data_IF_730153457784
#
_entry.id   IF_730153457784
#
_cell.length_a   1.000
_cell.length_b   1.000
_cell.length_c   1.000
_cell.angle_alpha   90.00
_cell.angle_beta   90.00
_cell.angle_gamma   90.00
#
_symmetry.space_group_name_H-M   'P 1'
#
loop_
_entity.id
_entity.type
_entity.pdbx_description
1 polymer ?
#
# COMPACT_ATOMS: atom_id res chain seq x y z
N UNK A 1 -10.11 -9.36 -9.83
CA UNK A 1 -9.76 -8.33 -9.07
C UNK A 1 -10.33 -6.68 -9.52
N UNK A 2 -11.02 -6.03 -8.66
CA UNK A 2 -11.79 -4.90 -9.17
C UNK A 2 -10.52 -3.89 -9.78
N UNK A 3 -11.10 -2.54 -10.61
CA UNK A 3 -10.11 -1.98 -10.94
C UNK A 3 -10.69 -0.54 -10.45
N UNK A 4 -11.82 -0.56 -9.31
CA UNK A 4 -12.00 0.51 -8.83
C UNK A 4 -11.22 1.74 -7.99
N UNK A 5 -9.46 1.20 -7.79
CA UNK A 5 -8.71 2.61 -7.49
C UNK A 5 -8.14 3.03 -8.26
N UNK A 6 -8.19 2.80 -9.72
CA UNK A 6 -7.77 4.01 -10.87
C UNK A 6 -9.16 4.34 -11.23
N UNK A 7 -10.11 4.41 -11.03
CA UNK A 7 -10.72 5.45 -11.04
C UNK A 7 -10.88 6.82 -10.32
N UNK A 8 -10.46 6.48 -9.12
CA UNK A 8 -10.53 7.79 -8.22
C UNK A 8 -9.67 8.70 -8.62
N UNK A 9 -9.92 9.72 -7.86
CA UNK A 9 -8.40 11.01 -7.57
C UNK A 9 -7.30 10.77 -6.85
N UNK A 10 -7.83 9.85 -5.66
CA UNK A 10 -6.86 9.68 -4.85
C UNK A 10 -6.71 7.63 -5.28
N UNK A 11 -5.34 7.03 -5.48
CA UNK A 11 -5.71 5.74 -5.93
C UNK A 11 -5.07 4.85 -5.32
N UNK A 12 -5.02 5.40 -3.65
CA UNK A 12 -5.07 4.45 -2.66
C UNK A 12 -6.13 3.66 -2.22
N UNK A 13 -5.36 2.09 -2.20
CA UNK A 13 -6.62 0.97 -2.10
C UNK A 13 -7.07 1.14 -0.48
N UNK A 14 -8.28 0.56 -0.60
CA UNK A 14 -8.99 1.22 0.59
C UNK A 14 -10.18 -0.06 0.58
N UNK A 15 -10.26 -0.59 1.83
CA UNK A 15 -11.37 -1.89 2.30
C UNK A 15 -12.70 -2.02 1.09
N UNK A 16 -13.32 -1.02 0.95
CA UNK A 16 -14.27 -1.00 0.05
C UNK A 16 -13.70 -1.69 -1.67
N UNK A 17 -12.39 -1.46 -2.36
CA UNK A 17 -12.16 -2.07 -3.13
C UNK A 17 -12.08 -3.81 -3.02
N UNK A 18 -12.15 -4.54 -1.93
CA UNK A 18 -12.57 -5.73 -1.40
C UNK A 18 -14.07 -6.24 -1.65
N UNK A 19 -15.02 -5.29 -1.68
CA UNK A 19 -16.14 -5.86 -1.03
C UNK A 19 -16.79 -6.76 -2.14
N UNK A 20 -15.81 -7.24 -4.09
CA UNK A 20 -16.62 -7.86 -5.13
C UNK A 20 -15.98 -9.34 -4.79
N UNK A 21 -14.55 -9.14 -3.45
CA UNK A 21 -14.18 -10.20 -2.83
C UNK A 21 -14.88 -11.01 -2.38
N UNK A 22 -16.08 -10.76 -2.03
CA UNK A 22 -16.91 -12.17 -1.15
C UNK A 22 -16.57 -11.63 0.88
N UNK A 23 -16.30 -12.57 1.48
CA UNK A 23 -16.36 -12.77 2.45
C UNK A 23 -14.58 -12.73 2.97
N UNK A 24 -14.08 -12.34 2.24
CA UNK A 24 -12.38 -11.67 2.53
C UNK A 24 -12.23 -10.60 3.54
N UNK A 25 -13.36 -9.73 3.28
CA UNK A 25 -13.13 -8.16 4.15
C UNK A 25 -13.47 -8.63 5.83
N UNK A 26 -14.49 -9.71 5.86
CA UNK A 26 -15.29 -9.96 6.74
C UNK A 26 -13.76 -11.02 7.82
N UNK A 27 -13.64 -11.94 7.26
CA UNK A 27 -12.84 -13.23 7.67
C UNK A 27 -11.45 -13.00 7.75
N UNK A 28 -10.82 -11.85 7.41
CA UNK A 28 -9.56 -12.00 7.89
C UNK A 28 -9.30 -11.27 8.60
N UNK A 29 -8.57 -11.46 9.60
CA UNK A 29 -7.65 -10.96 10.75
C UNK A 29 -7.07 -9.52 10.33
N UNK A 30 -6.09 -9.59 9.49
CA UNK A 30 -4.70 -8.44 8.74
C UNK A 30 -5.58 -8.27 7.49
N UNK A 31 -5.77 -6.86 6.93
CA UNK A 31 -5.65 -6.74 5.96
C UNK A 31 -5.06 -5.78 5.36
N UNK A 32 -3.98 -5.96 4.97
CA UNK A 32 -2.49 -4.72 4.12
C UNK A 32 -2.76 -4.81 2.60
N UNK A 33 -2.38 -3.19 2.71
CA UNK A 33 -2.36 -3.22 0.82
C UNK A 33 -1.37 -2.17 0.75
N UNK A 34 -0.60 -2.59 0.00
CA UNK A 34 0.74 -1.94 -0.26
C UNK A 34 0.39 -0.88 -1.79
N UNK A 35 0.30 0.49 -1.41
CA UNK A 35 0.53 1.45 -2.84
C UNK A 35 2.06 2.10 -2.77
N UNK A 36 1.99 2.84 -4.27
CA UNK A 36 3.19 3.52 -4.72
C UNK A 36 2.81 4.41 -5.01
N UNK A 37 2.94 5.61 -4.85
CA UNK A 37 2.64 7.17 -5.74
C UNK A 37 3.50 7.30 -7.02
N UNK A 38 5.00 6.68 -6.70
CA UNK A 38 5.55 6.52 -8.03
C UNK A 38 4.92 5.74 -9.36
N UNK A 39 4.23 5.21 -9.37
CA UNK A 39 3.53 4.21 -9.58
C UNK A 39 2.05 5.52 -11.09
N UNK A 40 1.77 6.07 -9.92
CA UNK A 40 0.95 6.81 -10.72
C UNK A 40 1.34 8.32 -10.86
N UNK A 41 2.25 9.17 -10.36
CA UNK A 41 2.93 10.18 -10.30
C UNK A 41 4.49 10.02 -10.79
N UNK A 42 4.83 10.03 -11.75
CA UNK A 42 6.56 10.23 -11.92
C UNK A 42 7.44 10.97 -11.15
N UNK A 43 6.54 12.27 -11.00
CA UNK A 43 6.99 13.02 -10.44
C UNK A 43 7.10 13.53 -9.02
N UNK A 44 6.18 12.45 -8.51
CA UNK A 44 6.65 12.15 -6.63
C UNK A 44 7.69 12.21 -6.07
N UNK A 45 7.39 13.02 -4.86
CA UNK A 45 8.69 13.24 -3.96
C UNK A 45 8.65 12.29 -3.02
N UNK A 46 8.16 11.21 -3.32
CA UNK A 46 8.05 10.02 -2.57
C UNK A 46 8.55 8.87 -3.60
N UNK A 47 9.90 9.24 -4.01
CA UNK A 47 10.35 7.99 -5.12
C UNK A 47 11.26 7.24 -4.37
N UNK A 48 10.67 5.60 -4.70
CA UNK A 48 10.73 4.42 -4.51
C UNK A 48 10.82 4.37 -2.48
N UNK A 49 9.28 5.17 -2.28
CA UNK A 49 8.90 4.42 -1.28
C UNK A 49 7.37 3.86 -1.76
N UNK A 50 7.33 2.95 -0.60
CA UNK A 50 6.21 2.45 -0.75
C UNK A 50 5.29 2.29 0.65
N UNK A 51 4.00 2.45 0.67
CA UNK A 51 3.09 2.81 1.45
C UNK A 51 2.46 1.25 2.05
N UNK A 52 2.79 0.97 2.94
CA UNK A 52 2.20 -0.03 3.90
C UNK A 52 0.97 0.12 4.43
N UNK A 53 -0.32 -0.07 4.06
CA UNK A 53 -1.65 0.54 4.70
C UNK A 53 -2.04 -0.66 5.38
N UNK A 54 -1.92 -0.55 7.02
CA UNK A 54 -3.03 -1.68 7.44
C UNK A 54 -4.42 -1.17 7.35
N UNK A 55 -5.07 -1.73 6.51
CA UNK A 55 -7.11 -1.42 6.60
C UNK A 55 -7.86 -2.00 7.40
N UNK A 56 -7.41 -3.27 8.20
CA UNK A 56 -7.85 -3.91 9.24
C UNK A 56 -6.96 -4.26 9.87
N UNK A 57 -6.86 -4.40 11.04
CA UNK A 57 -6.43 -5.14 12.07
C UNK A 57 -7.47 -5.66 13.18
N UNK A 58 -8.19 -7.23 13.53
CA UNK A 58 -8.92 -7.03 14.35
C UNK A 58 -8.49 -7.35 15.99
N UNK A 59 -7.44 -7.42 15.80
CA UNK A 59 -6.69 -7.34 17.77
C UNK A 59 -5.39 -5.75 17.99
N UNK A 60 -5.52 -4.89 16.83
CA UNK A 60 -4.21 -3.66 17.09
C UNK A 60 -4.91 -2.62 16.16
N UNK A 61 -3.79 -1.87 15.95
CA UNK A 61 -4.42 -0.30 15.30
C UNK A 61 -4.09 -0.65 13.89
N UNK A 62 -4.52 0.18 13.09
CA UNK A 62 -4.26 0.55 12.03
C UNK A 62 -3.47 1.55 11.50
N UNK A 63 -3.26 1.91 10.15
CA UNK A 63 -2.52 2.82 9.99
C UNK A 63 -1.13 2.51 9.22
N UNK A 64 -0.89 3.53 8.64
CA UNK A 64 0.27 3.39 7.60
C UNK A 64 2.04 3.67 7.66
N UNK A 65 2.32 2.97 7.05
CA UNK A 65 4.16 2.36 7.15
C UNK A 65 4.73 3.03 5.61
N UNK A 66 5.45 3.83 5.80
CA UNK A 66 6.55 4.14 4.64
C UNK A 66 7.58 2.91 4.61
N UNK A 67 8.11 2.46 3.65
CA UNK A 67 9.13 1.47 3.61
C UNK A 67 9.87 2.00 2.26
N UNK A 68 10.71 1.17 2.19
CA UNK A 68 11.79 1.94 0.88
C UNK A 68 12.03 0.45 0.36
N UNK A 69 11.44 0.88 -1.65
CA UNK A 69 11.20 0.08 -2.46
C UNK A 69 12.56 -0.05 -3.45
N UNK A 70 13.20 -1.16 -3.64
CA UNK A 70 14.09 -1.49 -4.44
C UNK A 70 13.46 -2.18 -5.81
N UNK A 71 13.45 -1.76 -6.68
CA UNK A 71 12.25 -2.08 -8.03
C UNK A 71 13.53 -2.75 -8.63
N UNK A 72 14.78 -2.66 -8.58
CA UNK A 72 15.82 -3.79 -9.46
C UNK A 72 15.35 -4.99 -8.94
N UNK A 73 15.46 -5.30 -7.73
CA UNK A 73 15.01 -6.73 -7.10
C UNK A 73 13.78 -7.01 -6.60
N UNK A 74 12.93 -6.11 -6.76
CA UNK A 74 11.55 -6.32 -6.64
C UNK A 74 11.37 -6.49 -4.90
N UNK A 75 11.94 -5.95 -4.45
CA UNK A 75 12.26 -5.86 -2.55
C UNK A 75 12.01 -5.10 -1.57
N UNK A 76 11.54 -4.82 -0.88
CA UNK A 76 11.44 -3.98 0.32
C UNK A 76 12.30 -3.56 1.57
N UNK A 77 13.08 -2.58 1.45
CA UNK A 77 13.78 -2.47 2.56
C UNK A 77 13.20 -1.25 3.87
N UNK A 78 13.97 -1.22 5.16
CA UNK A 78 13.49 0.22 6.20
C UNK A 78 14.09 1.49 5.45
N UNK A 79 12.94 1.92 5.69
CA UNK A 79 12.72 3.31 5.32
C UNK A 79 14.69 4.43 5.46
N UNK A 80 15.08 3.73 6.39
CA UNK A 80 16.47 4.44 7.09
C UNK A 80 17.61 3.85 6.13
N UNK A 81 17.43 3.10 5.54
CA UNK A 81 18.42 2.74 4.28
C UNK A 81 18.52 3.78 2.69
N UNK A 82 17.83 4.64 3.02
CA UNK A 82 17.59 5.41 1.88
C UNK A 82 18.80 6.68 1.95
N UNK A 83 19.25 7.03 3.61
CA UNK A 83 20.26 7.84 4.13
C UNK A 83 21.57 7.57 3.92
N UNK A 84 22.10 6.70 2.93
CA UNK A 84 23.44 6.22 3.30
C UNK A 84 24.15 6.43 1.56
N UNK A 85 24.36 8.00 1.48
CA UNK A 85 24.92 8.35 0.38
C UNK A 85 26.24 8.93 0.91
#
# INVERSE_FOLDING_TARGET
MSRAPETRADKRPVLSDLRDSGSIEQDADIIMFIYRDEYYNAETEDKGIAECIVGKQRNGPTGTMKLSWCGENQTFAKLDMIHRQ
#
